data_IF_801306172177
#
_entry.id   IF_801306172177
#
_cell.length_a   1.000
_cell.length_b   1.000
_cell.length_c   1.000
_cell.angle_alpha   90.00
_cell.angle_beta   90.00
_cell.angle_gamma   90.00
#
_symmetry.space_group_name_H-M   'P 1'
#
loop_
_entity.id
_entity.type
_entity.pdbx_description
1 polymer ?
#
# COMPACT_ATOMS: atom_id res chain seq x y z
N UNK A 1 23.16 11.86 -4.98
CA UNK A 1 22.34 12.15 -3.50
C UNK A 1 21.77 11.43 -2.48
N UNK A 2 21.71 10.43 -3.17
CA UNK A 2 21.48 9.79 -1.90
C UNK A 2 19.81 9.42 -1.65
N UNK A 3 18.76 9.70 -2.06
CA UNK A 3 17.66 9.81 -2.60
C UNK A 3 16.84 8.78 -2.66
N UNK A 4 15.90 8.16 -2.30
CA UNK A 4 15.18 6.65 -2.80
C UNK A 4 15.12 7.00 -4.39
N UNK A 5 15.68 5.22 -4.71
CA UNK A 5 14.75 5.49 -6.02
C UNK A 5 13.55 4.85 -6.23
N UNK A 6 12.96 5.65 -6.87
CA UNK A 6 11.56 5.09 -7.19
C UNK A 6 11.08 4.60 -8.23
N UNK A 7 12.03 4.50 -9.22
CA UNK A 7 11.49 3.78 -10.55
C UNK A 7 10.69 2.17 -10.65
N UNK A 8 11.14 1.38 -9.90
CA UNK A 8 10.81 0.34 -10.02
C UNK A 8 9.39 0.42 -8.85
N UNK A 9 8.98 1.26 -7.81
CA UNK A 9 7.65 1.16 -7.30
C UNK A 9 6.66 1.76 -8.38
N UNK A 10 7.09 3.34 -9.36
CA UNK A 10 6.28 3.63 -9.89
C UNK A 10 6.13 2.97 -11.74
N UNK A 11 7.24 2.01 -11.86
CA UNK A 11 6.82 1.04 -12.76
C UNK A 11 5.82 -0.35 -12.78
N UNK A 12 5.89 -0.82 -11.76
CA UNK A 12 4.57 -1.55 -10.54
C UNK A 12 3.44 -0.87 -10.63
N UNK A 13 3.38 0.78 -10.55
CA UNK A 13 2.13 0.82 -10.74
C UNK A 13 1.76 1.20 -12.24
N UNK A 14 2.35 1.30 -12.96
CA UNK A 14 1.83 1.56 -14.19
C UNK A 14 1.24 0.40 -14.79
N UNK A 15 2.22 -0.86 -14.38
CA UNK A 15 1.80 -2.07 -14.57
C UNK A 15 0.53 -2.60 -14.14
N UNK A 16 0.58 -1.93 -13.01
CA UNK A 16 -1.15 -2.49 -12.19
C UNK A 16 -1.87 -1.60 -12.83
N UNK A 17 -1.94 -0.34 -13.28
CA UNK A 17 -2.70 0.59 -14.10
C UNK A 17 -3.26 0.08 -15.59
N UNK A 18 -2.18 -0.72 -16.01
CA UNK A 18 -2.16 -1.55 -17.69
C UNK A 18 -3.00 -2.60 -17.61
N UNK A 19 -3.32 -3.47 -16.39
CA UNK A 19 -3.45 -4.88 -16.29
C UNK A 19 -4.78 -4.98 -15.32
N UNK A 20 -5.89 -3.99 -14.52
CA UNK A 20 -6.42 -4.08 -13.80
C UNK A 20 -7.54 -3.96 -14.30
N UNK A 21 -8.47 -4.86 -14.08
CA UNK A 21 -9.96 -4.51 -14.44
C UNK A 21 -11.22 -4.54 -13.65
N UNK A 22 -11.26 -4.17 -12.33
CA UNK A 22 -12.13 -4.00 -11.10
C UNK A 22 -11.53 -3.15 -10.46
N UNK A 23 -11.90 -2.73 -9.07
CA UNK A 23 -11.47 -1.97 -8.46
C UNK A 23 -10.51 -2.95 -7.49
N UNK A 24 -9.61 -2.15 -7.18
CA UNK A 24 -8.30 -2.36 -6.19
C UNK A 24 -8.24 -1.38 -5.49
N UNK A 25 -7.33 -1.62 -3.79
CA UNK A 25 -6.58 -1.30 -3.34
C UNK A 25 -4.91 -1.19 -3.33
N UNK A 26 -4.38 -0.88 -4.07
CA UNK A 26 -2.61 -0.57 -4.43
C UNK A 26 -2.07 0.06 -2.94
N UNK A 27 -1.77 -1.64 -2.66
CA UNK A 27 -0.90 -0.65 -1.10
C UNK A 27 0.67 -0.86 -1.50
N UNK A 28 1.18 0.42 -1.27
CA UNK A 28 2.63 0.58 -0.84
C UNK A 28 3.30 -0.01 0.82
N UNK A 29 4.19 -1.08 0.64
CA UNK A 29 4.91 -2.05 1.61
C UNK A 29 6.37 -1.42 1.67
N UNK A 30 6.99 -1.15 0.08
CA UNK A 30 8.26 -0.49 0.39
C UNK A 30 8.38 0.71 0.97
N UNK A 31 10.00 0.64 1.75
CA UNK A 31 10.36 1.98 2.37
C UNK A 31 10.80 2.85 1.37
N UNK A 32 9.33 4.10 1.14
CA UNK A 32 9.59 4.92 0.54
C UNK A 32 9.59 6.56 1.03
N UNK A 33 9.95 7.10 -0.09
CA UNK A 33 9.90 9.26 0.86
C UNK A 33 8.18 9.11 0.89
N UNK A 34 8.29 10.00 1.55
CA UNK A 34 6.79 10.95 2.44
C UNK A 34 6.30 11.67 0.84
N UNK A 35 5.26 11.44 0.58
CA UNK A 35 4.46 11.97 -0.79
C UNK A 35 4.42 10.49 -2.05
N UNK A 36 4.66 9.85 -2.04
CA UNK A 36 4.84 8.49 -2.65
C UNK A 36 3.92 7.89 -3.39
N UNK A 37 3.24 7.87 -2.52
CA UNK A 37 1.67 7.49 -2.43
C UNK A 37 0.91 8.21 -3.60
N UNK A 38 1.31 9.70 -3.98
CA UNK A 38 0.40 10.38 -4.59
C UNK A 38 1.12 10.46 -6.31
N UNK A 39 2.54 9.64 -6.17
CA UNK A 39 2.96 9.55 -7.29
C UNK A 39 3.00 7.69 -8.23
N UNK A 40 2.39 7.25 -7.00
CA UNK A 40 1.75 5.69 -7.30
C UNK A 40 0.12 6.17 -7.83
N UNK A 41 -0.58 6.66 -7.28
CA UNK A 41 -1.84 7.41 -7.16
C UNK A 41 -1.96 7.76 -8.92
N UNK A 42 -1.13 8.97 -9.43
CA UNK A 42 -0.76 9.00 -10.56
C UNK A 42 -0.23 8.40 -11.51
N UNK A 43 0.74 7.56 -11.58
CA UNK A 43 0.90 6.51 -12.32
C UNK A 43 0.04 5.34 -12.38
N UNK A 44 -1.05 5.00 -11.49
CA UNK A 44 -2.10 4.22 -11.83
C UNK A 44 -3.15 4.82 -12.87
N UNK A 45 -3.31 6.25 -12.55
CA UNK A 45 -4.72 7.13 -12.99
C UNK A 45 -4.03 7.25 -14.45
N UNK A 46 -2.70 7.55 -14.85
CA UNK A 46 -2.19 7.85 -16.25
C UNK A 46 -2.94 6.95 -17.08
N UNK A 47 -2.43 5.33 -16.58
CA UNK A 47 -2.39 4.23 -16.81
C UNK A 47 -4.05 4.14 -17.53
N UNK A 48 -4.72 4.11 -16.89
CA UNK A 48 -6.18 3.82 -16.88
C UNK A 48 -6.71 4.77 -17.79
N UNK A 49 -6.11 6.29 -17.98
CA UNK A 49 -6.32 7.18 -19.11
C UNK A 49 -6.49 6.53 -20.21
N UNK A 50 -4.60 6.52 -20.29
CA UNK A 50 -4.40 6.22 -21.55
C UNK A 50 -5.03 4.96 -22.36
N UNK A 51 -5.23 4.02 -21.18
CA UNK A 51 -6.54 2.58 -22.03
C UNK A 51 -7.52 3.07 -22.04
N UNK A 52 -8.36 4.75 -21.89
CA UNK A 52 -9.43 5.19 -22.22
C UNK A 52 -10.28 4.26 -21.64
N UNK A 53 -10.35 3.21 -20.33
CA UNK A 53 -11.00 2.70 -18.72
C UNK A 53 -11.30 3.46 -17.83
N UNK A 54 -12.30 3.28 -17.26
CA UNK A 54 -12.65 3.34 -15.67
C UNK A 54 -12.68 2.41 -15.21
N UNK A 55 -11.96 2.58 -14.03
CA UNK A 55 -11.68 1.58 -12.86
C UNK A 55 -11.63 2.66 -11.67
N UNK A 56 -12.70 2.22 -10.33
CA UNK A 56 -12.00 2.96 -9.19
C UNK A 56 -10.77 2.40 -8.63
N UNK A 57 -10.01 3.04 -7.72
CA UNK A 57 -9.15 2.61 -6.93
C UNK A 57 -8.15 3.43 -5.96
N UNK A 58 -7.86 2.56 -4.66
CA UNK A 58 -7.84 3.72 -3.78
C UNK A 58 -5.88 3.13 -3.32
N UNK A 59 -5.58 4.16 -3.01
CA UNK A 59 -4.11 3.80 -2.71
C UNK A 59 -3.45 3.50 -0.60
N UNK A 60 -2.96 3.07 -0.79
CA UNK A 60 -2.51 3.02 0.96
C UNK A 60 -1.08 2.85 1.31
N UNK A 61 -0.75 3.28 2.66
CA UNK A 61 0.25 2.89 2.67
C UNK A 61 0.07 2.02 3.98
N UNK A 62 1.29 0.45 3.47
CA UNK A 62 1.80 -0.43 4.94
C UNK A 62 3.10 -1.03 5.00
N UNK A 63 3.74 0.42 5.43
CA UNK A 63 5.28 -0.13 5.81
C UNK A 63 5.35 -1.84 6.62
N UNK A 64 7.11 -2.03 5.97
CA UNK A 64 7.32 -3.01 6.74
C UNK A 64 8.07 -3.00 8.21
N UNK A 65 8.31 -3.77 8.78
CA UNK A 65 9.28 -3.69 10.22
C UNK A 65 9.71 -5.47 10.51
N UNK A 66 10.29 -5.85 9.29
CA UNK A 66 10.86 -6.98 9.60
C UNK A 66 12.24 -6.92 9.59
N UNK A 67 12.58 -8.26 10.31
CA UNK A 67 14.27 -7.98 10.61
C UNK A 67 14.82 -9.24 9.63
N UNK A 68 15.91 -9.07 8.64
CA UNK A 68 16.58 -10.25 8.35
C UNK A 68 16.66 -11.52 8.78
N UNK A 69 16.44 -12.84 9.09
CA UNK A 69 16.78 -13.64 9.80
C UNK A 69 15.78 -14.05 10.22
N UNK A 70 14.79 -12.98 10.67
CA UNK A 70 13.55 -13.22 11.57
C UNK A 70 12.07 -12.88 10.87
N UNK A 71 12.16 -12.48 9.67
CA UNK A 71 11.04 -11.99 8.51
C UNK A 71 9.87 -12.79 9.18
N UNK A 72 9.79 -14.05 9.52
CA UNK A 72 8.66 -15.15 9.12
C UNK A 72 8.04 -15.02 10.47
N UNK A 73 8.73 -14.85 12.22
CA UNK A 73 8.15 -14.38 13.06
C UNK A 73 7.93 -13.14 13.30
N UNK A 74 8.61 -12.51 12.81
CA UNK A 74 8.42 -10.56 12.35
C UNK A 74 6.67 -10.31 12.05
N UNK A 75 6.60 -11.49 11.06
CA UNK A 75 5.39 -11.00 10.04
C UNK A 75 4.28 -11.72 10.90
N UNK A 76 4.62 -13.04 11.64
CA UNK A 76 3.65 -13.74 12.70
C UNK A 76 2.98 -12.89 13.63
N UNK A 77 3.73 -12.79 14.29
CA UNK A 77 3.87 -12.10 15.65
C UNK A 77 4.12 -10.43 16.00
N UNK A 78 3.76 -9.29 15.04
CA UNK A 78 4.17 -8.07 15.08
C UNK A 78 3.48 -7.23 16.37
N UNK A 79 4.77 -6.86 16.33
CA UNK A 79 4.10 -5.33 17.88
C UNK A 79 3.19 -4.87 17.45
N UNK A 80 2.98 -3.88 16.06
CA UNK A 80 1.95 -3.25 15.66
C UNK A 80 1.79 -3.33 14.04
N UNK A 81 0.82 -3.44 13.52
CA UNK A 81 0.54 -3.11 12.34
C UNK A 81 0.24 -1.75 11.71
N UNK A 82 1.25 -0.76 10.94
CA UNK A 82 0.55 0.59 10.65
C UNK A 82 0.13 0.45 8.93
N UNK A 83 -1.02 1.25 9.33
CA UNK A 83 -1.82 1.38 7.52
C UNK A 83 -2.55 2.78 7.80
N UNK A 84 -1.52 3.53 6.36
CA UNK A 84 -1.96 5.01 5.98
C UNK A 84 -3.16 4.84 4.98
N UNK A 85 -3.95 5.13 4.87
CA UNK A 85 -5.60 5.25 4.30
C UNK A 85 -6.43 6.88 4.35
N UNK A 86 -6.46 7.18 3.08
CA UNK A 86 -7.29 8.34 2.75
C UNK A 86 -9.07 7.54 2.65
N UNK A 87 -9.47 6.57 2.39
CA UNK A 87 -10.75 6.52 2.19
C UNK A 87 -10.91 5.00 3.35
N UNK A 88 -12.53 5.40 3.57
CA UNK A 88 -13.28 4.12 4.32
C UNK A 88 -13.18 2.56 3.79
N UNK A 89 -13.51 2.72 2.57
CA UNK A 89 -13.46 1.45 1.66
C UNK A 89 -12.30 0.73 1.61
N UNK A 90 -10.64 1.37 1.68
CA UNK A 90 -9.64 0.72 1.82
C UNK A 90 -9.50 0.43 3.26
N UNK A 91 -10.22 1.44 4.23
CA UNK A 91 -9.62 1.09 5.59
C UNK A 91 -10.71 -0.35 5.80
N UNK A 92 -11.74 -0.48 4.91
CA UNK A 92 -12.52 -1.75 5.83
C UNK A 92 -11.85 -2.78 4.70
N UNK A 93 -11.02 -2.77 3.81
CA UNK A 93 -10.73 -3.43 3.36
C UNK A 93 -9.24 -4.03 4.28
N UNK A 94 -8.47 -3.24 4.41
CA UNK A 94 -7.17 -3.68 5.16
C UNK A 94 -7.26 -3.72 6.71
N UNK A 95 -9.15 -3.66 7.34
CA UNK A 95 -9.46 -4.93 8.49
C UNK A 95 -9.60 -5.59 8.27
N UNK A 96 -10.27 -5.95 6.96
CA UNK A 96 -10.86 -7.39 6.75
C UNK A 96 -9.23 -8.57 6.75
N UNK A 97 -8.63 -7.82 5.58
CA UNK A 97 -7.12 -8.58 5.70
C UNK A 97 -6.09 -8.72 6.78
N UNK A 98 -6.32 -7.69 7.84
CA UNK A 98 -5.62 -7.77 8.93
C UNK A 98 -6.28 -8.27 10.42
N UNK A 99 -7.39 -8.83 9.97
CA UNK A 99 -8.68 -9.19 11.37
C UNK A 99 -8.01 -10.35 11.76
N UNK A 100 -7.30 -11.55 11.22
CA UNK A 100 -6.72 -12.59 11.47
C UNK A 100 -5.91 -12.29 12.91
N UNK A 101 -4.86 -10.73 12.26
CA UNK A 101 -3.75 -9.98 13.59
C UNK A 101 -4.39 -9.88 14.95
N UNK A 102 -5.28 -8.97 14.46
CA UNK A 102 -6.01 -8.38 15.58
C UNK A 102 -6.71 -9.13 16.67
N UNK A 103 -7.45 -10.26 16.29
CA UNK A 103 -8.05 -11.62 17.18
C UNK A 103 -7.17 -12.19 17.77
N UNK A 104 -5.94 -12.19 17.42
CA UNK A 104 -4.61 -12.83 17.94
C UNK A 104 -4.03 -11.81 19.10
N UNK A 105 -4.51 -10.21 19.06
CA UNK A 105 -3.69 -9.22 19.86
C UNK A 105 -2.73 -8.50 19.87
N UNK A 106 -2.75 -8.53 17.75
CA UNK A 106 -1.60 -7.55 17.40
C UNK A 106 -2.23 -6.75 17.06
N UNK A 107 -2.42 -5.12 17.40
CA UNK A 107 -3.00 -4.14 17.09
C UNK A 107 -2.21 -3.58 15.51
N UNK A 108 -3.60 -3.25 14.92
CA UNK A 108 -3.72 -2.24 13.53
C UNK A 108 -3.98 -0.58 13.89
N UNK A 109 -2.88 -0.50 13.25
CA UNK A 109 -2.65 1.67 13.85
C UNK A 109 -3.47 1.98 12.58
N UNK A 110 -4.38 2.90 12.47
CA UNK A 110 -4.83 3.25 11.05
C UNK A 110 -4.29 5.10 11.06
N UNK A 111 -3.87 5.56 10.78
CA UNK A 111 -3.46 6.71 10.11
C UNK A 111 -4.04 7.24 8.49
N UNK A 112 -3.29 8.89 8.47
CA UNK A 112 -3.05 9.56 6.88
C UNK A 112 -2.18 8.69 6.15
N UNK A 113 -2.06 9.03 4.92
CA UNK A 113 -1.09 8.46 4.41
C UNK A 113 0.28 8.89 4.45
N UNK A 114 0.19 10.15 4.37
CA UNK A 114 1.30 11.08 4.85
C UNK A 114 1.95 10.79 6.25
N UNK A 115 2.92 10.18 6.37
CA UNK A 115 3.23 9.91 7.92
C UNK A 115 4.99 9.88 7.75
#
# INVERSE_FOLDING_TARGET
DGSADLKYVLGVAQEIGQTMQDYLVVITKSTVPVGTAEKVRGAVASTLETRGVTFGFDVASNPEFLKEGAAIDDFMKPDRIVVGVDSDDAQKIMDKLYRPFTLNGHPVIFMDIPS
#
